data_IF_312227780419
#
_entry.id   IF_312227780419
#
_cell.length_a   1.000
_cell.length_b   1.000
_cell.length_c   1.000
_cell.angle_alpha   90.00
_cell.angle_beta   90.00
_cell.angle_gamma   90.00
#
_symmetry.space_group_name_H-M   'P 1'
#
loop_
_entity.id
_entity.type
_entity.pdbx_description
1 polymer ?
#
# COMPACT_ATOMS: atom_id res chain seq x y z
N UNK A 1 19.59 -7.99 -6.28
CA UNK A 1 19.27 -8.02 -4.83
C UNK A 1 19.42 -6.61 -3.85
N UNK A 2 18.81 -6.50 -2.96
CA UNK A 2 18.83 -5.27 -2.19
C UNK A 2 19.61 -5.83 -0.96
N UNK A 3 20.92 -4.58 -0.85
CA UNK A 3 21.67 -5.13 1.08
C UNK A 3 21.70 -3.77 1.19
N UNK A 4 21.83 -3.98 2.49
CA UNK A 4 22.76 -2.27 2.99
C UNK A 4 21.62 -1.76 3.24
N UNK A 5 19.93 -1.66 3.36
CA UNK A 5 19.31 -1.03 3.07
C UNK A 5 19.22 -0.26 4.44
N UNK A 6 18.88 1.40 4.24
CA UNK A 6 19.07 2.06 5.25
C UNK A 6 17.85 3.00 4.81
N UNK A 7 16.84 3.24 5.95
CA UNK A 7 16.07 4.39 5.77
C UNK A 7 16.10 4.98 7.07
N UNK A 8 15.97 6.39 6.64
CA UNK A 8 15.74 7.65 8.01
C UNK A 8 15.26 8.20 7.58
N UNK A 9 14.44 8.83 8.89
CA UNK A 9 13.20 9.55 8.86
C UNK A 9 13.80 11.20 9.76
N UNK A 10 12.96 12.01 10.02
CA UNK A 10 13.68 13.29 11.03
C UNK A 10 12.74 14.03 10.74
N UNK A 11 11.92 14.29 11.75
CA UNK A 11 10.67 15.44 11.89
C UNK A 11 9.66 15.19 10.59
N UNK A 12 9.06 13.72 10.73
CA UNK A 12 8.08 13.31 10.03
C UNK A 12 7.12 12.88 10.71
N UNK A 13 5.95 13.57 10.25
CA UNK A 13 4.85 13.92 11.57
C UNK A 13 4.57 13.10 13.34
N UNK A 14 4.54 12.92 13.47
CA UNK A 14 4.89 12.13 15.22
C UNK A 14 6.65 11.93 15.40
N UNK A 15 7.12 11.76 14.32
CA UNK A 15 8.53 10.57 13.98
C UNK A 15 9.39 11.59 14.19
N UNK A 16 9.93 12.17 15.49
CA UNK A 16 11.62 12.72 15.49
C UNK A 16 12.71 12.34 14.65
N UNK A 17 13.23 11.23 15.22
CA UNK A 17 14.13 10.56 14.42
C UNK A 17 13.92 9.28 14.69
N UNK A 18 13.79 8.51 13.22
CA UNK A 18 13.97 7.17 12.85
C UNK A 18 15.37 6.34 12.06
N UNK A 19 15.74 5.72 12.34
CA UNK A 19 17.36 5.13 11.59
C UNK A 19 16.70 3.59 11.77
N UNK A 20 16.41 3.47 10.20
CA UNK A 20 15.74 1.78 10.00
C UNK A 20 16.73 1.04 9.22
N UNK A 21 17.41 0.25 9.39
CA UNK A 21 18.23 -0.80 9.09
C UNK A 21 17.17 -2.09 8.61
N UNK A 22 16.69 -1.95 6.75
CA UNK A 22 15.99 -3.10 6.54
C UNK A 22 16.65 -4.44 6.47
N UNK A 23 16.09 -5.64 7.18
CA UNK A 23 16.59 -6.70 6.53
C UNK A 23 15.44 -7.50 6.00
N UNK A 24 15.29 -8.84 6.31
CA UNK A 24 14.45 -9.47 5.50
C UNK A 24 12.90 -9.60 6.20
N UNK A 25 13.61 -9.57 7.40
CA UNK A 25 12.26 -9.30 8.35
C UNK A 25 12.33 -8.21 8.79
N UNK A 26 10.96 -7.48 9.37
CA UNK A 26 10.84 -5.97 10.48
C UNK A 26 10.23 -5.67 11.07
N UNK A 27 10.29 -5.80 12.45
CA UNK A 27 8.52 -5.28 13.13
C UNK A 27 9.41 -4.57 13.98
N UNK A 28 7.94 -3.05 13.68
CA UNK A 28 8.29 -2.25 14.70
C UNK A 28 7.44 -2.11 15.84
N UNK A 29 7.48 -1.90 16.77
CA UNK A 29 6.68 -2.48 18.19
C UNK A 29 6.69 -0.94 18.92
N UNK A 30 5.40 -0.73 19.15
CA UNK A 30 5.25 0.49 20.31
C UNK A 30 3.79 0.99 20.49
N UNK A 31 3.26 1.84 21.15
CA UNK A 31 1.72 2.25 21.38
C UNK A 31 1.03 2.32 20.22
N UNK A 32 -0.09 2.88 20.05
CA UNK A 32 -0.76 3.21 19.36
C UNK A 32 -0.08 4.88 19.08
N UNK A 33 -0.43 5.61 17.91
CA UNK A 33 -0.47 7.10 17.89
C UNK A 33 1.18 7.34 18.02
N UNK A 34 1.91 6.15 17.43
CA UNK A 34 3.56 7.00 17.83
C UNK A 34 4.09 7.23 16.60
N UNK A 35 3.84 6.76 16.01
CA UNK A 35 4.10 7.19 14.54
C UNK A 35 4.65 5.64 12.98
N UNK A 36 4.60 4.64 13.64
CA UNK A 36 4.75 3.25 13.40
C UNK A 36 4.03 3.00 11.66
N UNK A 37 2.97 3.44 11.35
CA UNK A 37 1.85 3.74 10.16
C UNK A 37 2.53 4.92 9.44
N UNK A 38 2.92 6.24 10.35
CA UNK A 38 3.59 6.86 9.35
C UNK A 38 5.14 6.59 8.86
N UNK A 39 5.86 5.90 9.57
CA UNK A 39 7.32 5.09 8.57
C UNK A 39 6.69 4.09 7.91
N UNK A 40 5.90 3.31 7.65
CA UNK A 40 5.11 2.33 6.79
C UNK A 40 5.02 3.04 5.46
N UNK A 41 4.19 3.91 5.63
CA UNK A 41 3.64 4.98 4.52
C UNK A 41 4.53 5.34 3.44
N UNK A 42 5.56 5.84 4.38
CA UNK A 42 6.55 6.66 3.56
C UNK A 42 7.32 5.54 2.64
N UNK A 43 7.68 4.42 3.61
CA UNK A 43 8.43 3.55 2.95
C UNK A 43 7.71 2.17 1.67
N UNK A 44 6.50 2.42 1.75
CA UNK A 44 5.24 2.40 0.54
C UNK A 44 5.62 3.47 -0.24
N UNK A 45 5.28 4.39 -0.28
CA UNK A 45 5.40 5.54 -1.03
C UNK A 45 6.79 5.39 -1.50
N UNK A 46 8.28 5.19 -0.89
CA UNK A 46 9.52 5.04 -1.90
C UNK A 46 9.25 4.12 -2.78
N UNK A 47 9.04 2.79 -1.66
CA UNK A 47 9.39 1.31 -2.58
C UNK A 47 8.68 1.64 -4.21
N UNK A 48 7.28 2.01 -3.71
CA UNK A 48 6.26 1.71 -5.13
C UNK A 48 6.72 2.63 -6.10
N UNK A 49 7.38 3.93 -5.79
CA UNK A 49 8.05 4.83 -7.12
C UNK A 49 9.24 4.30 -7.31
N UNK A 50 9.92 3.06 -6.82
CA UNK A 50 11.09 2.30 -7.48
C UNK A 50 10.30 0.90 -7.81
N UNK A 51 9.00 0.79 -8.09
CA UNK A 51 8.52 -0.52 -8.77
C UNK A 51 8.49 -0.70 -10.31
N UNK A 52 8.90 -1.81 -10.71
CA UNK A 52 8.59 -2.14 -11.72
C UNK A 52 7.19 -1.49 -12.35
N UNK A 53 5.99 -1.96 -12.07
CA UNK A 53 4.85 -1.12 -12.32
C UNK A 53 4.00 0.32 -12.01
N UNK A 54 5.41 1.17 -11.39
CA UNK A 54 5.48 2.42 -11.44
C UNK A 54 4.47 3.53 -11.79
N UNK A 55 4.82 3.15 -13.32
CA UNK A 55 4.12 3.51 -14.24
C UNK A 55 2.74 3.10 -14.34
N UNK A 56 1.95 1.87 -14.06
CA UNK A 56 0.49 1.62 -13.74
C UNK A 56 -0.04 2.71 -13.33
N UNK A 57 0.67 3.11 -11.98
CA UNK A 57 -0.72 3.94 -10.86
C UNK A 57 -1.06 5.24 -11.56
N UNK A 58 0.35 5.59 -12.53
CA UNK A 58 -0.26 6.96 -13.79
C UNK A 58 -0.89 6.88 -14.35
N UNK A 59 -0.97 5.54 -14.80
CA UNK A 59 -2.00 4.73 -16.00
C UNK A 59 -3.35 4.91 -15.19
N UNK A 60 -3.42 4.13 -14.15
CA UNK A 60 -5.19 3.98 -13.24
C UNK A 60 -5.25 5.41 -13.12
N UNK A 61 -4.41 6.14 -12.62
CA UNK A 61 -5.12 7.29 -12.09
C UNK A 61 -5.82 8.27 -13.18
N UNK A 62 -5.09 8.05 -14.13
CA UNK A 62 -5.46 8.78 -15.30
C UNK A 62 -7.13 8.43 -15.99
N UNK A 63 -7.42 7.13 -15.70
CA UNK A 63 -8.27 5.78 -15.91
C UNK A 63 -9.73 6.72 -14.64
N UNK A 64 -8.95 6.74 -13.97
CA UNK A 64 -9.84 7.12 -12.61
C UNK A 64 -10.53 8.61 -12.65
N UNK A 65 -9.60 9.28 -13.13
CA UNK A 65 -9.83 10.77 -12.93
C UNK A 65 -10.86 11.08 -14.12
N UNK A 66 -10.71 10.39 -15.18
CA UNK A 66 -11.31 10.29 -16.69
C UNK A 66 -12.90 9.93 -16.34
N UNK A 67 -12.73 8.93 -15.21
CA UNK A 67 -14.46 8.27 -14.90
C UNK A 67 -14.86 9.01 -13.83
N UNK A 68 -14.03 9.75 -13.06
CA UNK A 68 -15.19 11.09 -12.16
C UNK A 68 -15.27 12.34 -12.74
N UNK A 69 -14.53 12.66 -13.95
CA UNK A 69 -14.96 13.88 -14.84
C UNK A 69 -16.24 13.69 -15.49
N UNK A 70 -16.25 12.26 -15.75
CA UNK A 70 -17.40 11.79 -16.61
C UNK A 70 -18.66 11.80 -15.79
N UNK A 71 -18.79 11.31 -14.42
CA UNK A 71 -19.91 10.86 -13.48
C UNK A 71 -20.34 12.83 -13.11
N UNK A 72 -19.15 13.68 -13.02
CA UNK A 72 -19.51 14.99 -12.51
C UNK A 72 -20.39 15.40 -13.48
N UNK A 73 -19.77 15.51 -14.36
CA UNK A 73 -20.44 15.90 -15.95
C UNK A 73 -22.20 15.44 -16.08
N UNK A 74 -22.33 13.74 -16.02
CA UNK A 74 -23.50 13.25 -15.99
C UNK A 74 -24.74 13.62 -14.48
N UNK A 75 -23.87 14.04 -13.59
CA UNK A 75 -24.43 15.08 -12.30
C UNK A 75 -25.11 16.48 -13.00
N UNK A 76 -24.04 17.02 -13.80
CA UNK A 76 -24.59 18.76 -14.17
C UNK A 76 -25.64 18.67 -15.06
N UNK A 77 -25.30 17.39 -15.64
CA UNK A 77 -26.70 17.15 -17.06
C UNK A 77 -28.18 17.21 -16.55
N UNK A 78 -28.07 16.36 -15.28
CA UNK A 78 -29.42 16.34 -14.63
C UNK A 78 -29.47 17.16 -13.49
N UNK A 79 -29.21 18.17 -13.36
CA UNK A 79 -29.00 19.27 -12.78
C UNK A 79 -29.61 20.50 -14.04
N UNK A 80 -28.71 20.99 -14.85
CA UNK A 80 -29.27 21.56 -15.81
C UNK A 80 -30.20 21.28 -17.07
N UNK A 81 -31.47 21.07 -16.35
CA UNK A 81 -32.80 20.95 -17.13
C UNK A 81 -33.11 22.32 -18.06
N UNK A 82 -32.40 22.74 -18.81
CA UNK A 82 -33.17 23.86 -19.82
C UNK A 82 -33.48 23.33 -21.44
N UNK A 83 -34.91 23.46 -21.78
CA UNK A 83 -35.13 22.80 -22.61
C UNK A 83 -34.54 23.45 -24.49
N UNK A 84 -33.55 23.00 -24.54
CA UNK A 84 -33.19 22.92 -26.37
C UNK A 84 -32.99 21.42 -26.50
N UNK A 85 -33.20 20.83 -27.60
CA UNK A 85 -33.78 19.60 -28.31
C UNK A 85 -32.36 18.93 -29.08
N UNK A 86 -31.35 19.93 -28.62
CA UNK A 86 -30.03 19.57 -29.77
C UNK A 86 -28.74 18.90 -28.19
N UNK A 87 -29.09 18.21 -27.43
CA UNK A 87 -27.96 17.90 -26.81
C UNK A 87 -27.41 16.76 -26.80
N UNK A 88 -26.00 16.39 -27.61
CA UNK A 88 -25.51 15.30 -27.70
C UNK A 88 -25.38 15.19 -26.88
N UNK A 89 -25.34 13.71 -26.09
CA UNK A 89 -24.89 13.44 -24.85
C UNK A 89 -22.98 13.20 -24.90
N UNK A 90 -22.91 13.94 -24.54
CA UNK A 90 -20.73 14.34 -24.45
C UNK A 90 -20.36 12.70 -23.80
N UNK A 91 -21.89 12.22 -22.75
CA UNK A 91 -21.36 10.73 -22.32
C UNK A 91 -20.97 9.48 -23.38
N UNK A 92 -21.45 9.67 -24.10
CA UNK A 92 -21.85 8.71 -25.31
C UNK A 92 -20.14 8.51 -25.87
N UNK A 93 -19.40 9.99 -26.78
CA UNK A 93 -18.41 10.04 -26.72
C UNK A 93 -17.19 9.29 -26.11
N UNK A 94 -17.37 10.21 -24.60
CA UNK A 94 -16.63 9.61 -23.84
C UNK A 94 -16.10 8.02 -23.03
N UNK A 95 -17.69 7.37 -23.05
CA UNK A 95 -17.70 6.26 -23.14
C UNK A 95 -17.54 4.95 -23.70
N UNK A 96 -17.74 5.77 -24.94
CA UNK A 96 -16.92 4.83 -26.16
C UNK A 96 -15.88 4.79 -26.21
N UNK A 97 -14.92 6.00 -26.48
CA UNK A 97 -13.32 6.09 -25.78
C UNK A 97 -12.67 4.86 -24.76
N UNK A 98 -13.23 5.17 -23.70
CA UNK A 98 -13.08 4.14 -22.27
C UNK A 98 -13.69 3.05 -22.80
N UNK A 99 -15.03 2.32 -23.12
CA UNK A 99 -14.74 1.37 -23.20
C UNK A 99 -13.84 0.40 -24.56
N UNK A 100 -13.35 1.06 -25.27
CA UNK A 100 -12.09 1.16 -26.08
C UNK A 100 -10.57 0.95 -25.39
N UNK A 101 -10.39 1.70 -24.79
CA UNK A 101 -9.30 1.46 -23.69
C UNK A 101 -9.55 -0.14 -22.75
N UNK A 102 -10.69 -0.35 -22.33
CA UNK A 102 -11.01 -0.78 -21.48
C UNK A 102 -10.92 -2.36 -22.25
N UNK A 103 -11.06 -2.80 -23.27
CA UNK A 103 -11.23 -3.37 -24.74
C UNK A 103 -9.88 -4.22 -24.68
N UNK A 104 -9.20 -3.15 -25.30
CA UNK A 104 -7.98 -2.76 -25.39
C UNK A 104 -6.93 -3.22 -24.55
N UNK A 105 -7.02 -2.81 -23.04
CA UNK A 105 -6.27 -3.37 -21.90
C UNK A 105 -6.79 -5.13 -21.27
N UNK A 106 -7.92 -5.51 -21.84
CA UNK A 106 -8.68 -6.75 -21.95
C UNK A 106 -7.51 -7.72 -22.76
N UNK A 107 -7.39 -7.51 -23.82
CA UNK A 107 -6.68 -8.41 -25.60
C UNK A 107 -5.57 -7.89 -25.28
N UNK A 108 -4.84 -6.93 -23.93
CA UNK A 108 -2.75 -7.38 -24.05
C UNK A 108 -2.09 -6.44 -24.96
N UNK A 109 -3.45 -5.49 -25.77
CA UNK A 109 -2.91 -4.89 -27.12
C UNK A 109 -2.11 -3.53 -26.59
N UNK A 110 -1.09 -2.67 -27.48
CA UNK A 110 -0.24 -2.17 -26.93
C UNK A 110 -1.32 -0.78 -27.26
N UNK A 111 -1.52 0.33 -26.27
CA UNK A 111 -2.04 1.21 -26.33
C UNK A 111 -1.63 2.46 -26.18
N UNK A 112 -1.91 3.28 -27.05
CA UNK A 112 -1.63 4.85 -27.35
C UNK A 112 -2.37 5.52 -26.35
N UNK A 113 -2.09 5.11 -24.46
CA UNK A 113 -2.88 5.61 -23.74
C UNK A 113 -3.21 7.28 -23.92
N UNK A 114 -1.73 7.68 -23.95
CA UNK A 114 -1.71 9.47 -23.90
C UNK A 114 -2.95 10.14 -25.22
N UNK A 115 -2.94 9.24 -26.49
CA UNK A 115 -3.87 9.53 -27.50
C UNK A 115 -4.90 9.77 -27.33
N UNK A 116 -5.18 8.66 -26.61
CA UNK A 116 -6.79 9.02 -25.94
C UNK A 116 -7.23 10.05 -24.90
N UNK A 117 -6.20 10.04 -24.08
CA UNK A 117 -6.43 11.02 -22.98
C UNK A 117 -6.49 12.75 -24.27
N UNK A 118 -5.91 12.43 -24.82
CA UNK A 118 -5.77 14.07 -25.87
C UNK A 118 -6.94 14.04 -26.42
N UNK A 119 -7.81 12.82 -26.81
CA UNK A 119 -8.91 13.37 -27.31
C UNK A 119 -9.92 13.69 -26.48
N UNK A 120 -9.78 13.16 -25.02
CA UNK A 120 -11.16 13.39 -24.36
C UNK A 120 -10.59 14.94 -23.96
N UNK A 121 -9.39 15.51 -23.83
CA UNK A 121 -9.24 16.34 -23.51
C UNK A 121 -9.79 17.38 -24.30
N UNK A 122 -9.79 17.40 -25.80
CA UNK A 122 -10.17 17.90 -27.30
C UNK A 122 -11.66 18.11 -27.06
N UNK A 123 -12.03 16.78 -26.59
CA UNK A 123 -14.00 16.65 -26.01
C UNK A 123 -14.06 17.83 -25.26
N UNK A 124 -13.55 17.67 -24.27
CA UNK A 124 -13.90 18.70 -23.06
C UNK A 124 -13.47 20.34 -23.72
N UNK A 125 -12.73 20.44 -24.30
CA UNK A 125 -12.53 21.96 -24.61
C UNK A 125 -13.86 22.08 -25.37
N UNK A 126 -13.86 21.56 -26.35
CA UNK A 126 -14.81 21.92 -27.50
C UNK A 126 -16.36 21.72 -26.98
N UNK A 127 -16.74 21.38 -26.01
CA UNK A 127 -17.75 21.16 -24.99
C UNK A 127 -18.17 22.36 -24.45
N UNK A 128 -16.91 22.60 -23.53
CA UNK A 128 -16.75 23.84 -22.39
C UNK A 128 -17.26 25.10 -23.56
N UNK A 129 -16.25 25.56 -24.79
CA UNK A 129 -16.33 26.46 -25.48
C UNK A 129 -17.92 26.37 -26.24
N UNK A 130 -18.68 25.41 -26.46
CA UNK A 130 -20.05 25.39 -27.09
C UNK A 130 -21.14 25.53 -25.84
N UNK A 131 -21.15 25.21 -24.64
CA UNK A 131 -22.27 24.70 -24.06
C UNK A 131 -22.37 25.19 -22.64
N UNK A 132 -20.98 25.94 -22.23
CA UNK A 132 -20.59 26.93 -20.61
C UNK A 132 -20.00 28.13 -21.38
N UNK A 133 -20.39 28.97 -20.29
CA UNK A 133 -20.02 30.47 -20.06
C UNK A 133 -18.98 30.23 -18.98
N UNK A 134 -18.74 28.98 -17.89
CA UNK A 134 -17.83 29.15 -16.60
C UNK A 134 -16.83 28.05 -17.20
N UNK A 135 -15.76 27.98 -16.84
CA UNK A 135 -14.38 27.04 -16.85
C UNK A 135 -14.38 26.36 -15.94
N UNK A 136 -15.23 25.33 -15.88
CA UNK A 136 -15.91 24.21 -15.18
C UNK A 136 -14.83 22.97 -15.15
N UNK A 137 -13.95 22.82 -16.52
CA UNK A 137 -13.40 22.21 -17.07
C UNK A 137 -12.59 22.15 -17.02
N UNK A 138 -11.89 23.29 -16.37
CA UNK A 138 -10.23 24.03 -16.30
C UNK A 138 -9.39 23.37 -15.33
N UNK A 139 -9.71 22.69 -13.91
CA UNK A 139 -9.31 21.72 -13.34
C UNK A 139 -8.97 20.71 -13.20
N UNK A 140 -10.03 20.34 -13.69
CA UNK A 140 -9.90 18.84 -14.52
C UNK A 140 -8.72 18.41 -15.29
N UNK A 141 -9.74 19.15 -16.56
CA UNK A 141 -8.40 19.27 -17.88
C UNK A 141 -6.37 19.03 -16.95
N UNK A 142 -6.77 20.72 -16.06
CA UNK A 142 -5.28 20.68 -16.02
C UNK A 142 -4.60 19.20 -15.25
N UNK A 143 -5.22 18.65 -14.72
CA UNK A 143 -5.13 17.43 -13.92
C UNK A 143 -4.63 16.52 -15.00
N UNK A 144 -5.53 16.07 -15.86
CA UNK A 144 -5.20 15.20 -16.33
C UNK A 144 -4.00 15.55 -17.47
N UNK A 145 -3.42 16.58 -18.08
CA UNK A 145 -2.34 17.24 -18.51
C UNK A 145 -1.35 16.87 -17.93
N UNK A 146 -1.30 17.33 -16.45
CA UNK A 146 -0.06 17.25 -15.38
C UNK A 146 -0.15 15.58 -15.51
N UNK A 147 -0.85 14.49 -15.62
CA UNK A 147 -0.68 13.25 -15.45
C UNK A 147 -0.11 12.82 -16.39
N UNK A 148 -0.46 13.34 -17.55
CA UNK A 148 0.20 12.85 -19.36
C UNK A 148 1.86 13.25 -19.00
N UNK A 149 2.07 14.25 -18.23
CA UNK A 149 3.33 14.84 -18.29
C UNK A 149 4.03 13.70 -17.16
N UNK A 150 3.67 13.15 -15.89
CA UNK A 150 4.39 12.37 -15.29
C UNK A 150 4.64 10.78 -15.85
N UNK A 151 3.72 10.41 -16.89
CA UNK A 151 3.37 9.42 -17.62
C UNK A 151 4.31 9.28 -18.91
N UNK A 152 5.27 10.67 -19.29
CA UNK A 152 6.00 10.69 -20.32
C UNK A 152 7.23 11.04 -19.32
N UNK A 153 7.47 11.53 -18.02
CA UNK A 153 8.55 11.54 -16.87
C UNK A 153 9.58 9.65 -17.07
N UNK A 154 10.64 10.37 -16.86
CA UNK A 154 11.80 9.66 -16.64
C UNK A 154 12.75 9.30 -15.54
N UNK A 155 13.13 8.72 -15.28
CA UNK A 155 14.38 8.92 -14.22
C UNK A 155 14.32 9.71 -12.96
N UNK A 156 14.84 10.14 -12.38
CA UNK A 156 14.41 11.23 -10.96
C UNK A 156 12.86 11.86 -11.76
N UNK A 157 12.74 12.74 -12.44
CA UNK A 157 11.68 13.49 -12.48
C UNK A 157 10.40 12.37 -12.21
N UNK A 158 10.47 11.00 -12.88
CA UNK A 158 9.23 10.34 -13.14
C UNK A 158 9.33 10.08 -11.32
N UNK A 159 10.60 9.19 -10.43
CA UNK A 159 10.29 9.10 -9.37
C UNK A 159 9.87 9.81 -8.55
N UNK A 160 9.96 11.31 -8.66
CA UNK A 160 9.63 12.66 -7.44
C UNK A 160 7.76 12.66 -7.95
N UNK A 161 7.68 12.59 -9.26
CA UNK A 161 6.50 12.72 -9.46
C UNK A 161 5.80 11.81 -9.09
N UNK A 162 5.59 10.56 -8.81
CA UNK A 162 5.00 9.76 -8.64
C UNK A 162 5.38 9.49 -6.98
N UNK A 163 6.15 9.43 -6.17
CA UNK A 163 6.59 9.56 -5.01
C UNK A 163 5.16 10.93 -4.24
N UNK A 164 5.18 12.17 -5.16
CA UNK A 164 4.14 13.12 -4.55
C UNK A 164 3.11 12.56 -4.94
N UNK A 165 2.94 11.84 -5.81
CA UNK A 165 1.26 11.40 -5.98
C UNK A 165 1.14 10.23 -4.76
N UNK A 166 1.67 9.29 -4.49
CA UNK A 166 1.76 8.49 -3.74
C UNK A 166 1.50 9.30 -2.28
N UNK A 167 2.51 10.17 -1.69
CA UNK A 167 2.30 10.54 -0.74
C UNK A 167 0.81 11.72 -0.23
N UNK A 168 0.34 12.31 -1.45
CA UNK A 168 -0.38 12.93 -1.55
C UNK A 168 -1.71 12.40 -0.74
N UNK A 169 -1.88 10.66 -1.62
CA UNK A 169 -3.01 9.73 -1.27
C UNK A 169 -2.99 9.08 0.36
N UNK A 170 -2.12 9.60 0.10
CA UNK A 170 -1.56 8.57 1.50
C UNK A 170 -1.66 9.39 3.04
N UNK A 171 -1.62 10.75 3.02
CA UNK A 171 -1.53 11.37 4.25
C UNK A 171 -2.59 12.75 3.70
N UNK A 172 -3.31 12.77 2.53
CA UNK A 172 -3.77 13.94 1.99
C UNK A 172 -2.86 15.51 1.52
N UNK A 173 -4.27 16.43 1.75
CA UNK A 173 -3.41 17.94 2.02
C UNK A 173 -2.40 18.08 2.97
N UNK A 174 -2.18 17.26 4.49
CA UNK A 174 -1.66 17.42 5.54
C UNK A 174 -0.09 17.23 5.09
N UNK A 175 0.52 18.62 5.35
CA UNK A 175 1.83 19.34 5.44
C UNK A 175 2.60 18.55 6.07
N UNK A 176 3.53 17.65 5.68
CA UNK A 176 4.82 17.11 6.22
C UNK A 176 5.87 18.58 6.11
N UNK A 177 5.64 19.20 6.77
CA UNK A 177 6.49 20.44 7.12
C UNK A 177 8.11 19.87 7.51
N UNK A 178 8.85 20.76 7.03
CA UNK A 178 10.37 20.66 7.90
C UNK A 178 10.56 19.11 8.12
N UNK A 179 10.77 18.30 6.96
CA UNK A 179 10.61 16.93 7.32
C UNK A 179 12.12 16.77 6.69
N UNK A 180 13.20 15.58 6.70
CA UNK A 180 14.31 15.22 6.35
C UNK A 180 14.15 13.34 6.13
N UNK A 181 14.41 12.76 4.81
CA UNK A 181 14.05 11.93 4.69
C UNK A 181 15.06 11.30 3.55
N UNK A 182 15.69 10.15 4.06
CA UNK A 182 16.87 9.83 3.48
C UNK A 182 16.77 7.94 2.95
N UNK A 183 16.99 7.48 1.86
CA UNK A 183 17.30 5.92 1.67
C UNK A 183 18.16 5.71 1.21
N UNK A 184 19.61 4.55 1.57
CA UNK A 184 20.44 4.03 1.13
C UNK A 184 20.40 2.83 1.00
N UNK A 185 21.41 2.26 0.33
CA UNK A 185 21.48 1.06 0.10
C UNK A 185 22.07 0.69 -1.53
N UNK A 186 22.49 -0.33 -1.32
CA UNK A 186 23.26 -1.18 -3.08
C UNK A 186 22.26 -1.90 -3.41
N UNK A 187 21.75 -1.97 -4.49
CA UNK A 187 20.74 -2.76 -5.46
C UNK A 187 21.97 -3.47 -6.74
N UNK A 188 21.94 -4.80 -6.49
CA UNK A 188 22.74 -5.37 -7.34
C UNK A 188 24.34 -5.16 -7.57
N UNK A 189 24.50 -5.22 -6.13
CA UNK A 189 25.92 -4.62 -5.75
C UNK A 189 26.52 -2.98 -5.85
N UNK A 190 25.32 -1.84 -6.84
CA UNK A 190 25.27 -0.91 -7.08
C UNK A 190 24.82 -0.06 -5.78
N UNK A 191 25.36 1.33 -5.62
CA UNK A 191 24.91 1.90 -4.66
C UNK A 191 24.48 2.63 -5.08
N UNK A 192 22.70 3.14 -3.94
CA UNK A 192 22.06 3.86 -4.66
C UNK A 192 21.17 4.92 -3.30
N UNK A 193 21.18 6.64 -3.43
CA UNK A 193 21.10 7.13 -2.57
C UNK A 193 20.00 7.94 -2.40
N UNK A 194 18.80 8.22 -2.06
CA UNK A 194 17.81 9.07 -2.03
C UNK A 194 17.41 9.96 -0.85
N UNK A 195 17.91 11.42 -1.05
CA UNK A 195 18.27 12.34 0.06
C UNK A 195 17.45 13.55 -0.49
N UNK A 196 16.22 14.12 0.75
CA UNK A 196 15.33 15.21 0.17
C UNK A 196 14.59 15.29 1.29
N UNK A 197 13.37 16.29 0.99
CA UNK A 197 12.18 16.53 1.65
C UNK A 197 10.87 16.13 1.06
N UNK A 198 9.75 15.56 1.46
CA UNK A 198 8.53 15.00 1.04
C UNK A 198 8.12 16.12 0.74
N UNK A 199 7.20 16.18 -0.60
CA UNK A 199 6.51 17.07 -1.28
C UNK A 199 6.60 18.34 -1.82
N UNK A 200 7.46 19.14 -1.36
CA UNK A 200 8.35 20.89 -2.08
C UNK A 200 9.08 20.80 -2.89
N UNK A 201 10.37 19.89 -2.61
CA UNK A 201 11.54 20.50 -3.03
C UNK A 201 11.96 18.76 -4.14
N UNK A 202 11.37 17.50 -4.35
CA UNK A 202 12.07 16.65 -4.49
C UNK A 202 12.71 15.48 -3.69
N UNK A 203 13.35 14.80 -4.04
CA UNK A 203 14.30 14.42 -3.69
C UNK A 203 15.42 14.01 -4.48
N UNK A 204 16.64 14.47 -4.37
CA UNK A 204 17.82 14.09 -4.80
C UNK A 204 18.04 12.27 -5.17
N UNK A 205 18.83 11.58 -6.12
CA UNK A 205 18.82 10.28 -6.16
C UNK A 205 20.43 10.31 -6.64
N UNK A 206 21.20 9.16 -6.29
CA UNK A 206 22.33 9.21 -7.00
C UNK A 206 22.15 7.10 -7.32
N UNK A 207 22.44 6.60 -8.26
CA UNK A 207 22.17 5.73 -8.92
C UNK A 207 20.69 5.53 -8.89
N UNK A 208 20.15 3.98 -8.66
CA UNK A 208 18.91 3.45 -9.19
C UNK A 208 18.69 2.36 -8.57
N UNK A 209 17.53 2.35 -8.07
CA UNK A 209 16.11 0.88 -7.43
C UNK A 209 15.10 1.06 -8.55
N UNK A 210 15.16 -0.44 -8.38
CA UNK A 210 14.16 -0.98 -8.97
C UNK A 210 13.83 -2.35 -8.19
N UNK A 211 12.41 -2.73 -7.73
CA UNK A 211 11.96 -3.39 -6.77
C UNK A 211 11.02 -4.25 -7.74
N UNK A 212 10.90 -5.26 -7.87
CA UNK A 212 9.33 -6.48 -8.19
C UNK A 212 7.96 -5.41 -8.00
N UNK A 213 7.45 -5.74 -6.55
CA UNK A 213 6.66 -5.31 -6.04
C UNK A 213 6.43 -4.97 -4.92
N UNK A 214 5.63 -3.92 -4.36
CA UNK A 214 5.48 -3.62 -3.13
C UNK A 214 4.08 -3.60 -2.59
N UNK A 215 3.51 -4.28 -1.06
CA UNK A 215 2.18 -4.43 -0.87
C UNK A 215 1.87 -3.82 0.33
N UNK A 216 1.06 -2.80 0.52
CA UNK A 216 0.77 -2.12 2.16
C UNK A 216 -0.46 -2.85 2.37
N UNK A 217 -0.48 -3.50 3.55
CA UNK A 217 -1.98 -3.76 3.83
C UNK A 217 -2.02 -3.16 5.24
N UNK A 218 -3.30 -2.11 5.90
CA UNK A 218 -3.28 -1.93 6.53
C UNK A 218 -4.40 -2.74 7.44
N UNK A 219 -4.89 -2.09 8.82
CA UNK A 219 -5.99 -2.45 9.20
C UNK A 219 -7.21 -2.27 8.55
N UNK A 220 -8.27 -3.34 8.50
CA UNK A 220 -9.63 -3.80 7.03
C UNK A 220 -10.46 -2.44 7.09
N UNK A 221 -10.68 -1.66 7.95
CA UNK A 221 -11.53 -0.12 8.07
C UNK A 221 -11.64 0.41 6.39
N UNK A 222 -10.68 0.02 5.72
CA UNK A 222 -10.65 0.80 4.27
C UNK A 222 -10.70 -0.09 3.11
N UNK A 223 -10.49 -1.54 3.54
CA UNK A 223 -11.10 -2.87 2.35
C UNK A 223 -12.56 -2.86 2.40
N UNK A 224 -13.53 -2.91 3.29
CA UNK A 224 -14.77 -2.95 3.25
C UNK A 224 -15.37 -1.31 2.06
N UNK A 225 -14.57 -0.71 1.48
CA UNK A 225 -14.89 0.27 0.56
C UNK A 225 -14.68 -0.56 -0.83
N UNK A 226 -14.12 -1.34 -1.07
CA UNK A 226 -14.01 -2.02 -2.35
C UNK A 226 -14.71 -2.51 -3.30
N UNK A 227 -16.31 -2.33 -2.54
CA UNK A 227 -17.21 -2.73 -3.17
C UNK A 227 -17.61 -0.71 -4.29
N UNK A 228 -17.18 -0.10 -4.06
CA UNK A 228 -17.33 1.23 -4.36
C UNK A 228 -16.23 1.80 -4.88
N UNK A 229 -15.21 1.46 -6.18
CA UNK A 229 -14.64 2.08 -6.71
C UNK A 229 -15.07 3.64 -7.14
N UNK A 230 -13.83 3.84 -6.99
CA UNK A 230 -13.90 5.94 -6.69
C UNK A 230 -12.72 6.12 -6.22
N UNK A 231 -12.12 7.59 -6.68
CA UNK A 231 -11.67 8.53 -5.86
C UNK A 231 -11.09 8.84 -4.97
N UNK A 232 -11.26 8.12 -3.61
CA UNK A 232 -11.71 7.93 -2.22
C UNK A 232 -10.58 7.11 -1.65
N UNK A 233 -10.16 5.94 -2.23
CA UNK A 233 -9.19 5.10 -2.11
C UNK A 233 -7.63 5.94 -1.81
N UNK A 234 -7.01 5.58 -0.72
CA UNK A 234 -5.79 5.31 -0.80
C UNK A 234 -5.23 4.91 -1.86
N UNK A 235 -4.14 5.20 -2.61
CA UNK A 235 -2.58 4.20 -3.43
C UNK A 235 -3.06 3.12 -3.20
N UNK A 236 -2.28 2.53 -1.90
CA UNK A 236 -2.20 1.28 -1.38
C UNK A 236 -3.13 0.56 -1.81
N UNK A 237 -4.40 0.85 -1.22
CA UNK A 237 -5.30 0.23 -1.41
C UNK A 237 -6.55 -0.10 -3.12
N UNK A 238 -5.77 1.00 -3.80
CA UNK A 238 -5.73 0.77 -5.08
C UNK A 238 -5.24 -0.07 -5.75
N UNK A 239 -3.66 -0.01 -5.18
CA UNK A 239 -2.87 -1.18 -5.80
C UNK A 239 -3.32 -2.21 -6.09
N UNK A 240 -3.91 -2.68 -4.49
CA UNK A 240 -3.96 -4.43 -4.02
C UNK A 240 -5.50 -4.34 -5.00
N UNK A 241 -6.26 -3.64 -4.60
CA UNK A 241 -7.12 -3.91 -5.37
C UNK A 241 -7.65 -4.35 -7.35
N UNK A 242 -6.17 -3.91 -8.18
CA UNK A 242 -6.00 -3.69 -9.17
C UNK A 242 -5.27 -5.23 -8.79
N UNK A 243 -4.48 -5.32 -8.59
CA UNK A 243 -3.42 -6.90 -8.47
C UNK A 243 -4.49 -7.77 -8.03
N UNK A 244 -5.52 -7.74 -7.42
CA UNK A 244 -6.26 -8.81 -7.08
C UNK A 244 -7.29 -9.37 -8.49
N UNK A 245 -7.62 -8.10 -9.16
CA UNK A 245 -8.65 -8.11 -10.19
C UNK A 245 -7.74 -8.44 -11.44
N UNK A 246 -6.82 -8.21 -11.38
CA UNK A 246 -5.86 -9.39 -12.90
C UNK A 246 -5.71 -10.67 -12.43
N UNK A 247 -6.54 -11.22 -13.07
CA UNK A 247 -6.54 -13.14 -13.48
C UNK A 247 -5.31 -13.60 -14.44
N UNK A 248 -4.12 -13.64 -13.54
CA UNK A 248 -2.78 -14.14 -14.38
C UNK A 248 -2.91 -15.32 -13.98
N UNK A 249 -3.68 -16.36 -13.32
CA UNK A 249 -4.15 -17.25 -13.20
C UNK A 249 -4.29 -18.72 -14.51
N UNK A 250 -4.54 -17.75 -15.68
CA UNK A 250 -5.04 -18.80 -17.00
C UNK A 250 -4.25 -17.86 -17.74
N UNK A 251 -2.97 -17.58 -17.52
CA UNK A 251 -1.67 -17.18 -18.85
C UNK A 251 -0.58 -18.42 -18.39
N UNK A 252 -0.67 -18.80 -17.22
CA UNK A 252 0.95 -19.76 -16.57
C UNK A 252 0.24 -21.42 -16.21
N UNK A 253 -0.74 -21.65 -16.73
CA UNK A 253 -1.04 -22.95 -16.21
C UNK A 253 0.06 -24.06 -16.49
N UNK A 254 1.24 -23.80 -17.10
CA UNK A 254 2.26 -24.96 -17.17
C UNK A 254 3.78 -24.33 -16.59
N UNK A 255 3.47 -23.49 -15.46
CA UNK A 255 4.93 -23.01 -14.75
C UNK A 255 4.59 -23.95 -13.73
N UNK A 256 5.30 -24.85 -13.26
CA UNK A 256 5.95 -25.87 -11.82
C UNK A 256 5.30 -25.02 -11.17
N UNK A 257 4.50 -25.71 -10.15
CA UNK A 257 3.57 -25.46 -9.05
C UNK A 257 5.27 -25.68 -7.84
N UNK A 258 5.10 -24.48 -7.05
CA UNK A 258 6.09 -24.45 -6.11
C UNK A 258 5.94 -25.30 -5.22
N UNK A 259 6.55 -26.51 -4.65
CA UNK A 259 6.47 -26.71 -3.28
C UNK A 259 6.06 -26.15 -2.50
N UNK A 260 6.68 -24.84 -2.09
CA UNK A 260 6.75 -24.22 -0.87
C UNK A 260 5.24 -23.27 -1.04
N UNK A 261 5.65 -22.74 -2.12
CA UNK A 261 3.98 -21.67 -2.31
C UNK A 261 2.71 -23.05 -1.96
N UNK A 262 2.57 -23.89 -1.89
CA UNK A 262 1.82 -25.11 -2.03
C UNK A 262 1.21 -25.15 -0.67
N UNK A 263 2.15 -25.07 0.07
CA UNK A 263 2.29 -25.35 1.94
C UNK A 263 2.15 -24.10 2.49
N UNK A 264 2.17 -23.00 2.39
CA UNK A 264 2.09 -21.45 2.20
C UNK A 264 0.44 -21.51 1.96
N UNK A 265 0.03 -22.07 1.01
CA UNK A 265 -1.27 -21.67 0.59
C UNK A 265 -2.61 -22.55 1.83
N UNK A 266 -2.02 -23.58 1.92
CA UNK A 266 -2.15 -24.85 2.93
C UNK A 266 -2.76 -24.10 4.21
N UNK A 267 -1.46 -23.64 4.64
CA UNK A 267 -1.86 -22.86 5.65
C UNK A 267 -2.47 -21.59 6.28
N UNK A 268 -2.39 -21.08 5.05
CA UNK A 268 -3.55 -19.83 4.79
C UNK A 268 -5.23 -20.28 4.75
N UNK A 269 -5.15 -21.20 3.86
CA UNK A 269 -6.44 -22.24 4.36
C UNK A 269 -6.94 -22.54 5.77
N UNK A 270 -5.70 -22.76 6.56
CA UNK A 270 -6.20 -23.49 8.18
C UNK A 270 -6.58 -22.24 8.78
N UNK A 271 -6.09 -20.86 8.55
CA UNK A 271 -6.60 -19.92 9.12
C UNK A 271 -7.66 -19.27 8.49
N UNK A 272 -7.98 -19.27 7.48
CA UNK A 272 -9.13 -18.93 6.69
C UNK A 272 -10.73 -19.16 7.03
N UNK A 273 -10.02 -21.10 6.75
CA UNK A 273 -10.87 -22.03 6.71
C UNK A 273 -11.65 -21.84 5.42
N UNK A 274 -11.26 -21.34 4.30
CA UNK A 274 -11.53 -21.50 2.97
C UNK A 274 -10.75 -20.12 2.10
N UNK A 275 -11.15 -20.34 0.95
CA UNK A 275 -10.83 -19.61 0.01
C UNK A 275 -11.17 -17.64 -0.53
N UNK A 276 -10.75 -16.72 -0.91
CA UNK A 276 -11.17 -15.74 -1.69
C UNK A 276 -11.07 -15.97 -2.82
N UNK A 277 -11.73 -15.08 -3.31
CA UNK A 277 -11.69 -15.21 -5.39
C UNK A 277 -12.47 -13.48 -6.02
N UNK A 278 -11.85 -13.16 -7.01
CA UNK A 278 -12.26 -12.34 -7.09
C UNK A 278 -13.51 -12.16 -8.59
N UNK A 279 -14.63 -12.36 -8.35
CA UNK A 279 -15.64 -12.67 -9.41
C UNK A 279 -16.32 -11.45 -9.40
N UNK A 280 -16.73 -10.94 -10.58
CA UNK A 280 -18.06 -9.76 -11.50
C UNK A 280 -17.99 -8.70 -9.99
N UNK A 281 -16.54 -7.71 -10.27
CA UNK A 281 -16.49 -6.74 -9.21
C UNK A 281 -16.69 -7.04 -7.59
N UNK A 282 -16.92 -8.04 -7.29
CA UNK A 282 -16.82 -8.71 -5.79
C UNK A 282 -15.89 -9.51 -5.40
N UNK A 283 -15.26 -9.47 -4.29
CA UNK A 283 -14.88 -10.36 -3.40
C UNK A 283 -15.15 -11.57 -2.42
N UNK A 284 -15.42 -12.85 -3.14
CA UNK A 284 -16.53 -14.09 -2.62
C UNK A 284 -15.25 -14.68 -1.89
N UNK A 285 -16.39 -15.45 -0.59
CA UNK A 285 -15.39 -15.95 0.05
C UNK A 285 -16.31 -17.36 -0.18
N UNK A 286 -15.41 -18.57 -0.10
CA UNK A 286 -16.11 -19.89 -0.34
C UNK A 286 -17.41 -19.67 -1.54
N UNK A 287 -17.12 -19.19 -2.28
CA UNK A 287 -18.21 -18.88 -3.64
C UNK A 287 -19.82 -18.52 -2.86
N UNK A 288 -19.80 -18.08 -1.66
CA UNK A 288 -20.98 -18.07 -1.27
C UNK A 288 -21.00 -16.49 -0.42
N UNK A 289 -20.13 -16.10 0.43
CA UNK A 289 -20.72 -14.90 0.67
C UNK A 289 -19.39 -13.62 0.36
N UNK A 290 -20.18 -12.48 0.53
CA UNK A 290 -19.23 -11.06 0.00
C UNK A 290 -18.26 -11.37 1.05
N UNK A 291 -16.79 -10.87 0.79
CA UNK A 291 -15.82 -10.35 1.65
C UNK A 291 -15.95 -9.42 2.86
N UNK A 292 -16.61 -8.38 2.51
CA UNK A 292 -17.76 -7.37 4.00
C UNK A 292 -18.36 -8.16 4.93
N UNK A 293 -19.10 -9.38 4.71
CA UNK A 293 -19.88 -10.45 5.23
C UNK A 293 -18.91 -11.28 6.39
N UNK A 294 -17.94 -11.47 6.14
CA UNK A 294 -17.53 -12.13 6.66
C UNK A 294 -16.01 -11.55 8.24
N UNK A 295 -15.66 -12.33 8.63
CA UNK A 295 -15.21 -12.02 9.99
C UNK A 295 -13.78 -11.34 9.52
N UNK A 296 -13.23 -10.02 10.07
CA UNK A 296 -12.47 -9.21 9.88
C UNK A 296 -11.12 -9.55 10.03
N UNK A 297 -10.99 -10.29 10.87
CA UNK A 297 -9.33 -10.80 10.86
C UNK A 297 -9.21 -12.00 9.90
N UNK A 298 -9.88 -12.51 9.09
CA UNK A 298 -9.30 -13.58 8.31
C UNK A 298 -9.17 -12.55 6.49
N UNK A 299 -9.76 -11.65 6.47
CA UNK A 299 -9.20 -10.60 5.20
C UNK A 299 -8.68 -10.31 5.11
N UNK A 300 -7.39 -9.77 6.31
CA UNK A 300 -5.86 -9.51 5.23
C UNK A 300 -5.22 -10.50 5.33
N UNK A 301 -5.61 -11.84 5.83
CA UNK A 301 -4.96 -12.85 5.63
C UNK A 301 -5.59 -13.51 4.22
N UNK A 302 -7.47 -13.47 3.99
CA UNK A 302 -7.52 -13.66 2.61
C UNK A 302 -6.75 -12.69 1.32
N UNK A 303 -6.45 -11.64 1.62
CA UNK A 303 -6.32 -10.41 0.55
C UNK A 303 -4.43 -11.05 0.13
N UNK A 304 -3.57 -11.58 1.10
CA UNK A 304 -2.54 -12.35 1.33
C UNK A 304 -2.51 -13.57 -0.08
N UNK A 305 -3.73 -14.00 0.41
CA UNK A 305 -3.94 -15.51 -0.29
C UNK A 305 -4.54 -15.04 -1.80
N UNK A 306 -5.04 -14.22 -2.08
CA UNK A 306 -5.34 -13.95 -3.43
C UNK A 306 -4.60 -13.41 -4.44
N UNK A 307 -3.41 -12.14 -3.52
CA UNK A 307 -2.35 -12.48 -4.20
C UNK A 307 -1.05 -12.65 -4.51
N UNK A 308 -1.41 -13.72 -3.75
CA UNK A 308 -0.22 -15.37 -4.10
C UNK A 308 -1.15 -16.16 -5.36
N UNK A 309 -1.91 -16.32 -5.18
CA UNK A 309 -3.01 -17.08 -6.23
C UNK A 309 -2.69 -16.18 -7.27
N UNK A 310 -2.52 -14.75 -7.60
CA UNK A 310 -2.66 -14.11 -8.47
C UNK A 310 -1.52 -13.76 -9.41
N UNK A 311 -0.15 -14.54 -9.03
CA UNK A 311 1.26 -14.95 -9.12
C UNK A 311 1.63 -13.02 -8.76
N UNK A 312 1.08 -12.50 -8.00
CA UNK A 312 1.28 -10.61 -7.71
C UNK A 312 2.63 -10.76 -6.37
N UNK A 313 2.23 -11.73 -5.59
CA UNK A 313 3.28 -11.69 -4.79
C UNK A 313 4.50 -12.65 -5.15
N UNK A 314 5.09 -12.26 -5.46
CA UNK A 314 6.46 -12.52 -6.30
C UNK A 314 8.10 -12.60 -5.37
N UNK A 315 9.26 -13.23 -6.09
CA UNK A 315 10.30 -13.48 -5.14
C UNK A 315 10.52 -11.79 -5.55
N UNK A 316 11.54 -11.18 -3.95
CA UNK A 316 12.04 -10.27 -4.04
C UNK A 316 11.63 -9.18 -4.21
N UNK A 317 9.53 -9.31 -3.59
CA UNK A 317 8.88 -8.20 -3.58
C UNK A 317 9.14 -7.69 -1.75
N UNK A 318 8.09 -6.49 -1.86
CA UNK A 318 8.15 -6.27 0.01
C UNK A 318 6.78 -6.28 0.06
N UNK A 319 6.20 -7.23 1.48
CA UNK A 319 5.13 -7.10 2.27
C UNK A 319 4.69 -6.13 3.62
N UNK A 320 4.59 -4.87 3.54
CA UNK A 320 4.09 -4.06 4.59
C UNK A 320 2.80 -4.59 5.07
N UNK A 321 2.46 -4.81 6.49
CA UNK A 321 1.41 -5.12 7.00
C UNK A 321 1.36 -4.44 8.16
N UNK A 322 0.55 -3.49 8.73
CA UNK A 322 0.05 -2.41 9.75
C UNK A 322 -0.48 -3.58 10.51
N UNK A 323 -0.78 -3.95 11.73
CA UNK A 323 -1.33 -4.28 12.87
C UNK A 323 -1.77 -5.78 12.76
N UNK A 324 -0.68 -6.59 11.93
CA UNK A 324 -1.36 -7.92 11.52
C UNK A 324 -1.93 -9.53 12.78
N UNK A 325 -1.89 -8.44 13.87
CA UNK A 325 -2.71 -9.57 15.16
C UNK A 325 -4.09 -8.98 14.96
N UNK A 326 -4.45 -7.71 14.71
CA UNK A 326 -5.81 -6.73 14.99
C UNK A 326 -7.37 -8.16 14.29
N UNK A 327 -8.15 -8.02 15.43
CA UNK A 327 -8.88 -9.11 15.17
C UNK A 327 -8.79 -10.25 15.16
N UNK A 328 -7.21 -10.72 15.02
CA UNK A 328 -7.15 -12.17 15.56
C UNK A 328 -6.96 -13.28 16.71
N UNK A 329 -8.00 -14.21 16.75
CA UNK A 329 -7.60 -14.45 18.17
C UNK A 329 -6.25 -15.28 18.22
N UNK A 330 -5.48 -15.05 19.50
CA UNK A 330 -4.41 -15.57 19.70
C UNK A 330 -3.66 -16.70 18.94
N UNK A 331 -4.43 -18.07 18.96
CA UNK A 331 -3.97 -18.95 17.92
C UNK A 331 -3.78 -18.07 16.52
N UNK A 332 -4.55 -17.72 15.96
CA UNK A 332 -4.24 -17.40 14.24
C UNK A 332 -3.26 -16.32 14.43
N UNK A 333 -2.50 -15.50 15.64
CA UNK A 333 -1.76 -14.51 15.63
C UNK A 333 -0.42 -15.75 15.37
N UNK A 334 -0.35 -16.21 16.68
CA UNK A 334 0.79 -17.35 16.13
C UNK A 334 1.06 -17.89 14.63
N UNK A 335 0.18 -18.62 14.30
CA UNK A 335 -0.02 -19.07 12.69
C UNK A 335 0.59 -18.10 11.70
N UNK A 336 -0.09 -16.86 12.13
CA UNK A 336 0.46 -15.60 10.83
C UNK A 336 1.19 -15.33 10.89
N UNK A 337 1.80 -15.02 11.92
CA UNK A 337 3.33 -15.02 12.63
C UNK A 337 4.25 -16.31 11.18
N UNK A 338 3.54 -17.39 11.78
CA UNK A 338 4.85 -18.78 10.98
C UNK A 338 4.51 -18.13 9.42
N UNK A 339 3.62 -17.87 9.18
CA UNK A 339 3.50 -17.65 7.42
C UNK A 339 4.04 -16.50 7.24
N UNK A 340 3.85 -15.17 7.89
CA UNK A 340 4.96 -14.26 7.54
C UNK A 340 6.50 -14.78 7.48
N UNK A 341 7.14 -15.52 8.40
CA UNK A 341 8.23 -15.82 8.13
C UNK A 341 8.77 -16.82 7.21
N UNK A 342 7.73 -17.93 7.11
CA UNK A 342 7.62 -18.59 5.76
C UNK A 342 7.85 -18.14 3.99
N UNK A 343 6.94 -16.91 4.24
CA UNK A 343 7.10 -15.69 2.77
C UNK A 343 8.83 -15.26 2.56
N UNK A 344 8.84 -14.89 3.87
CA UNK A 344 10.24 -14.57 3.82
C UNK A 344 11.50 -15.25 3.51
N UNK A 345 11.47 -16.99 3.89
CA UNK A 345 12.09 -17.46 3.92
C UNK A 345 12.59 -18.42 2.56
N UNK A 346 11.33 -18.66 1.92
CA UNK A 346 10.47 -19.84 0.93
C UNK A 346 10.51 -18.67 -0.23
N UNK A 347 10.40 -17.34 -0.30
CA UNK A 347 9.90 -16.95 -1.65
C UNK A 347 10.96 -15.44 -1.31
N UNK A 348 11.86 -14.81 -0.44
CA UNK A 348 12.45 -14.40 -0.68
C UNK A 348 11.63 -12.70 -0.42
N UNK A 349 10.69 -12.83 -0.12
CA UNK A 349 9.46 -11.51 -0.09
C UNK A 349 10.41 -10.66 1.66
N UNK A 350 10.62 -9.41 1.56
CA UNK A 350 11.12 -8.71 2.71
C UNK A 350 9.49 -8.13 3.07
N UNK A 351 9.48 -8.41 4.58
CA UNK A 351 8.57 -8.29 5.85
C UNK A 351 8.52 -6.94 6.38
N UNK A 352 7.68 -5.96 6.50
CA UNK A 352 7.53 -4.87 6.85
C UNK A 352 6.14 -5.01 8.11
N UNK A 353 6.67 -5.09 9.33
CA UNK A 353 5.05 -5.05 10.15
C UNK A 353 5.46 -4.27 11.12
N UNK A 354 4.08 -3.36 11.29
CA UNK A 354 4.30 -2.71 12.95
C UNK A 354 2.75 -3.33 13.89
N UNK A 355 3.32 -3.55 14.98
CA UNK A 355 2.58 -4.02 15.94
C UNK A 355 2.89 -3.94 17.31
N UNK A 356 1.29 -4.23 18.17
CA UNK A 356 1.74 -3.69 19.82
C UNK A 356 0.99 -4.73 20.50
N UNK A 357 1.45 -5.90 19.16
CA UNK A 357 1.50 -7.68 20.66
C UNK A 357 2.37 -8.26 20.93
N UNK A 358 3.00 -8.12 21.95
CA UNK A 358 4.10 -9.00 22.86
C UNK A 358 3.63 -10.81 22.07
N UNK A 359 2.90 -11.41 21.80
CA UNK A 359 2.35 -12.72 21.04
C UNK A 359 2.68 -12.57 20.16
N UNK A 360 2.57 -11.78 19.37
CA UNK A 360 2.78 -11.70 17.99
C UNK A 360 4.14 -11.85 17.48
N UNK A 361 4.90 -10.49 18.35
CA UNK A 361 6.41 -10.74 18.28
C UNK A 361 7.15 -11.76 18.67
N UNK A 362 6.57 -12.43 19.70
CA UNK A 362 7.20 -13.59 20.53
C UNK A 362 7.33 -14.73 18.70
N UNK A 363 5.95 -14.67 18.77
CA UNK A 363 5.93 -15.69 17.76
C UNK A 363 7.07 -15.67 16.40
N UNK A 364 7.04 -14.06 15.79
CA UNK A 364 8.27 -13.64 14.75
C UNK A 364 9.28 -14.02 15.51
N UNK A 365 9.82 -14.25 16.44
CA UNK A 365 11.26 -14.64 17.25
C UNK A 365 11.26 -15.61 16.79
N UNK A 366 9.98 -16.80 17.30
CA UNK A 366 10.11 -17.83 17.50
C UNK A 366 10.26 -18.98 16.35
N UNK A 367 9.84 -18.66 15.36
CA UNK A 367 9.58 -18.68 13.95
C UNK A 367 10.58 -18.36 13.26
N UNK A 368 11.28 -17.46 13.80
CA UNK A 368 12.34 -16.84 12.78
C UNK A 368 13.66 -17.67 13.25
N UNK A 369 13.71 -18.10 14.92
CA UNK A 369 14.72 -18.77 15.02
C UNK A 369 14.62 -20.39 14.52
N UNK A 370 13.40 -20.52 13.79
CA UNK A 370 13.01 -21.83 14.04
C UNK A 370 13.64 -21.65 12.37
N UNK A 371 13.41 -21.27 11.67
CA UNK A 371 13.60 -20.89 10.00
C UNK A 371 15.09 -20.54 9.98
N UNK A 372 16.23 -20.71 10.99
CA UNK A 372 17.86 -19.81 11.22
C UNK A 372 17.61 -18.30 10.11
N UNK A 373 16.64 -17.76 10.41
CA UNK A 373 16.35 -16.29 10.12
C UNK A 373 16.27 -15.21 11.26
N UNK A 374 16.68 -15.93 12.54
CA UNK A 374 16.98 -14.89 13.52
C UNK A 374 17.85 -13.47 13.02
N UNK A 375 19.00 -13.87 12.60
CA UNK A 375 19.82 -12.76 12.44
C UNK A 375 19.60 -11.84 11.17
N UNK A 376 18.67 -12.02 10.40
CA UNK A 376 18.09 -11.39 9.30
C UNK A 376 16.46 -10.70 9.43
N UNK A 377 16.19 -10.97 10.87
CA UNK A 377 14.94 -10.31 11.65
C UNK A 377 15.59 -9.12 12.52
N UNK A 378 14.98 -7.77 12.72
CA UNK A 378 15.10 -6.91 13.02
C UNK A 378 13.83 -6.28 13.98
N UNK A 379 13.74 -5.85 15.15
CA UNK A 379 12.90 -5.30 16.36
C UNK A 379 13.62 -4.39 16.71
N UNK A 380 12.54 -3.19 16.40
CA UNK A 380 12.51 -1.80 16.50
C UNK A 380 11.32 -1.42 17.76
N UNK A 381 11.64 -0.54 18.73
CA UNK A 381 10.97 0.08 19.51
C UNK A 381 10.73 1.27 19.43
N UNK A 382 9.27 2.10 19.67
CA UNK A 382 9.13 3.65 19.58
C UNK A 382 8.97 3.76 21.28
N UNK A 383 9.71 5.09 20.87
CA UNK A 383 10.48 5.63 22.42
C UNK A 383 9.98 7.31 22.34
N UNK A 384 9.16 7.89 23.17
CA UNK A 384 8.91 9.52 23.39
C UNK A 384 10.15 10.09 23.10
N UNK A 385 10.29 11.09 22.66
CA UNK A 385 11.35 11.82 22.45
C UNK A 385 12.15 12.85 23.21
N UNK A 386 13.33 12.61 23.80
CA UNK A 386 13.82 13.43 24.76
C UNK A 386 13.74 14.86 24.53
N UNK A 387 13.59 15.59 23.36
CA UNK A 387 14.07 16.66 22.56
C UNK A 387 12.80 17.76 22.31
N UNK A 388 11.84 16.28 22.07
CA UNK A 388 10.35 17.10 21.82
C UNK A 388 9.28 16.42 21.97
N UNK A 389 8.24 17.15 23.19
CA UNK A 389 7.26 16.72 23.22
C UNK A 389 6.33 16.46 22.13
N UNK A 390 5.89 15.06 22.67
CA UNK A 390 4.55 14.45 21.95
C UNK A 390 4.96 13.96 20.40
N UNK A 391 6.62 13.98 20.50
CA UNK A 391 7.39 12.98 18.94
C UNK A 391 7.84 11.92 19.52
N UNK A 392 8.15 11.02 18.59
CA UNK A 392 8.84 9.71 19.21
C UNK A 392 10.05 9.32 17.80
N UNK A 393 10.86 8.72 18.95
CA UNK A 393 12.09 7.75 17.96
C UNK A 393 11.81 6.44 18.02
N UNK A 394 12.16 5.93 16.94
CA UNK A 394 12.25 4.61 16.59
C UNK A 394 13.39 4.13 16.47
N UNK A 395 13.89 3.28 17.16
CA UNK A 395 15.26 2.21 17.87
C UNK A 395 15.25 1.43 17.82
N UNK A 396 16.61 0.71 17.39
CA UNK A 396 16.69 -1.26 17.08
C UNK A 396 16.88 -1.33 18.07
N UNK A 397 16.85 -2.66 18.81
CA UNK A 397 16.57 -3.60 19.62
C UNK A 397 16.98 -5.04 19.25
N UNK A 398 18.18 -5.05 19.91
CA UNK A 398 19.16 -6.56 19.38
C UNK A 398 17.92 -7.45 20.21
N UNK A 399 18.29 -9.24 19.64
CA UNK A 399 17.10 -9.72 19.50
C UNK A 399 17.54 -10.91 21.05
N UNK A 400 19.12 -9.90 21.77
CA UNK A 400 19.66 -10.07 23.36
C UNK A 400 18.88 -9.41 23.99
N UNK A 401 17.84 -8.43 23.60
CA UNK A 401 17.36 -6.98 24.58
C UNK A 401 16.05 -7.50 24.21
N UNK A 402 15.05 -8.13 24.02
CA UNK A 402 13.89 -8.16 23.13
C UNK A 402 12.80 -8.01 24.82
N UNK A 403 13.20 -8.13 25.78
CA UNK A 403 13.16 -8.36 27.32
C UNK A 403 12.65 -6.52 27.25
N UNK A 404 13.15 -5.47 26.58
CA UNK A 404 12.86 -4.33 26.79
C UNK A 404 11.45 -4.02 25.86
N UNK A 405 11.03 -4.65 24.66
CA UNK A 405 9.95 -4.49 24.00
C UNK A 405 9.10 -5.15 25.02
N UNK A 406 9.05 -6.12 25.37
CA UNK A 406 7.76 -7.05 26.51
C UNK A 406 7.83 -6.35 27.43
N UNK A 407 8.14 -5.37 28.25
CA UNK A 407 8.63 -4.69 29.60
C UNK A 407 7.53 -3.40 29.28
N UNK A 408 8.29 -2.63 27.93
CA UNK A 408 7.71 -1.47 27.34
C UNK A 408 5.92 -1.66 27.36
N UNK A 409 5.75 -2.78 26.57
CA UNK A 409 4.27 -3.11 26.15
C UNK A 409 3.71 -3.66 27.41
N UNK A 410 4.05 -4.24 28.14
CA UNK A 410 3.40 -5.07 29.25
C UNK A 410 2.89 -4.12 30.38
N UNK A 411 3.87 -3.15 30.76
CA UNK A 411 3.26 -1.86 31.15
C UNK A 411 1.56 -1.89 31.87
N UNK A 412 0.46 -2.09 30.93
CA UNK A 412 -0.60 -2.09 31.40
C UNK A 412 -0.58 -2.87 32.40
N UNK A 413 0.05 -4.38 32.51
CA UNK A 413 -0.06 -5.40 33.26
C UNK A 413 0.02 -4.99 34.79
N UNK A 414 1.09 -4.24 34.64
CA UNK A 414 2.08 -3.80 36.25
C UNK A 414 0.80 -2.82 36.76
N UNK A 415 0.24 -1.96 36.05
CA UNK A 415 -1.16 -1.01 36.58
C UNK A 415 -2.19 -1.52 36.76
N UNK A 416 -2.87 -2.63 36.04
CA UNK A 416 -3.70 -3.74 37.01
C UNK A 416 -3.34 -4.80 38.03
N UNK A 417 -1.80 -4.80 38.41
CA UNK A 417 -1.35 -5.81 39.66
C UNK A 417 -1.24 -4.45 40.59
N UNK A 418 -1.08 -3.52 40.78
CA UNK A 418 -1.17 -1.90 41.49
C UNK A 418 -2.90 -2.33 42.19
N UNK A 419 -3.54 -2.20 41.46
CA UNK A 419 -4.77 -1.71 41.25
C UNK A 419 -5.17 -3.21 42.10
N UNK A 420 -4.74 -4.32 41.58
CA UNK A 420 -5.63 -5.23 42.77
C UNK A 420 -4.77 -5.84 43.65
N UNK A 421 -3.79 -5.24 44.18
CA UNK A 421 -2.70 -5.04 45.45
C UNK A 421 -3.81 -3.86 46.22
N UNK A 422 -4.49 -2.98 45.96
CA UNK A 422 -4.57 -1.60 46.32
C UNK A 422 -6.48 -2.14 46.97
N UNK A 423 -6.66 -3.20 46.14
CA UNK A 423 -7.92 -3.73 46.54
C UNK A 423 -8.10 -4.79 47.90
N UNK A 424 -7.01 -5.51 47.71
CA UNK A 424 -6.97 -6.35 48.78
C UNK A 424 -6.90 -5.77 50.16
N UNK A 425 -6.43 -4.38 50.01
CA UNK A 425 -6.21 -3.32 51.65
C UNK A 425 -7.41 -2.72 52.01
N UNK A 426 -8.35 -2.63 50.92
CA UNK A 426 -9.62 -2.24 51.32
C UNK A 426 -10.00 -3.11 51.95
#
# INVERSE_FOLDING_TARGET
MITDFNFQLKNVGLINNANIKLSKINVICGDNSTGKSTSSKILYSFLRSNSKTRKELTKNTLIDNVLDLTSDMNRFYMYSRDDSENKIPLSNDIRTIYNEIRRKEFDDEDIDIINYYRQIIEIFNDYQLRYTSTNIFDKPISNINRLITIYEEEGEDLFNSIMNLIIRSEFGKTVLKNNEVSFSGKFNKIPFEYTGHLMNSGMKTEGGLIIEEVFYLESLSNFDLFSRGGSQNTEHVNHVFNCIKSDYSKVWADEITNEEIIKIEEKLFEITCGSFVYDDGNIIYNDEFLMKNTASGIKQIGLIQMLLNNRQLKENSFLIIDEPEVNLHPKWQIKFAEILVLLARDLNITIYCNTHSPLFIEAIRTYSEQQDLLDETNFYLTYESKEFQNKYDIKYISNENLSIIYNSLGKPYETLSEISIENQFK
#
